data_IF_210975519754
#
_entry.id   IF_210975519754
#
_cell.length_a   1.000
_cell.length_b   1.000
_cell.length_c   1.000
_cell.angle_alpha   90.00
_cell.angle_beta   90.00
_cell.angle_gamma   90.00
#
_symmetry.space_group_name_H-M   'P 1'
#
loop_
_entity.id
_entity.type
_entity.pdbx_description
1 polymer ?
#
# COMPACT_ATOMS: atom_id res chain seq x y z
N UNK A 1 -12.14 0.41 67.92
CA UNK A 1 -13.23 0.91 67.35
C UNK A 1 -12.64 2.47 66.76
N UNK A 2 -12.00 3.20 67.16
CA UNK A 2 -11.97 4.61 66.62
C UNK A 2 -10.42 4.27 65.71
N UNK A 3 -9.12 3.22 65.41
CA UNK A 3 -8.70 3.21 64.68
C UNK A 3 -9.28 2.43 63.73
N UNK A 4 -9.92 1.66 63.65
CA UNK A 4 -10.89 0.68 62.45
C UNK A 4 -11.33 2.05 61.65
N UNK A 5 -12.50 2.77 62.32
CA UNK A 5 -13.01 4.36 61.52
C UNK A 5 -11.85 4.78 60.34
N UNK A 6 -10.96 5.38 61.06
CA UNK A 6 -9.42 5.88 60.40
C UNK A 6 -9.30 5.35 59.31
N UNK A 7 -8.98 4.01 59.59
CA UNK A 7 -8.72 2.63 58.29
C UNK A 7 -9.22 2.82 57.55
N UNK A 8 -10.69 2.22 57.55
CA UNK A 8 -11.87 2.84 56.90
C UNK A 8 -12.04 4.02 55.94
N UNK A 9 -11.70 4.78 56.40
CA UNK A 9 -11.54 6.29 56.02
C UNK A 9 -11.06 6.82 55.21
N UNK A 10 -10.04 6.12 55.39
CA UNK A 10 -8.43 6.77 54.70
C UNK A 10 -8.86 5.42 52.96
N UNK A 11 -9.40 4.30 53.06
CA UNK A 11 -9.49 3.42 52.24
C UNK A 11 -10.73 3.74 51.24
N UNK A 12 -11.97 3.97 51.84
CA UNK A 12 -12.79 5.10 50.74
C UNK A 12 -12.22 6.35 50.21
N UNK A 13 -11.47 7.42 50.86
CA UNK A 13 -11.10 8.02 50.02
C UNK A 13 -9.73 7.99 49.21
N UNK A 14 -9.22 6.73 49.04
CA UNK A 14 -8.26 6.10 48.35
C UNK A 14 -8.93 5.86 47.18
N UNK A 15 -10.22 4.97 47.69
CA UNK A 15 -10.73 4.46 46.64
C UNK A 15 -11.43 5.36 45.45
N UNK A 16 -11.94 6.11 46.14
CA UNK A 16 -12.59 7.15 45.51
C UNK A 16 -11.37 8.22 44.65
N UNK A 17 -10.23 8.32 45.01
CA UNK A 17 -9.34 9.39 44.43
C UNK A 17 -9.07 8.41 43.28
N UNK A 18 -8.64 7.14 43.37
CA UNK A 18 -8.29 6.02 42.13
C UNK A 18 -9.75 6.15 41.18
N UNK A 19 -11.01 6.20 41.20
CA UNK A 19 -12.04 5.81 40.29
C UNK A 19 -12.46 7.40 39.79
N UNK A 20 -12.02 8.52 40.54
CA UNK A 20 -12.01 9.92 40.04
C UNK A 20 -10.77 10.03 38.58
N UNK A 21 -9.72 9.80 39.00
CA UNK A 21 -8.38 9.62 38.02
C UNK A 21 -9.00 8.47 37.27
N UNK A 22 -9.39 7.49 37.04
CA UNK A 22 -9.33 6.13 35.86
C UNK A 22 -10.97 7.13 35.11
N UNK A 23 -11.74 7.66 35.75
CA UNK A 23 -12.80 8.55 35.29
C UNK A 23 -12.29 10.04 34.17
N UNK A 24 -11.44 10.61 34.86
CA UNK A 24 -10.61 11.12 33.58
C UNK A 24 -9.71 11.17 32.80
N UNK A 25 -9.30 10.08 33.22
CA UNK A 25 -8.18 9.52 32.33
C UNK A 25 -9.34 9.05 31.23
N UNK A 26 -10.23 8.48 30.96
CA UNK A 26 -11.14 7.89 30.28
C UNK A 26 -12.14 8.91 29.59
N UNK A 27 -12.35 10.06 30.43
CA UNK A 27 -12.65 11.45 29.14
C UNK A 27 -11.68 12.10 28.93
N UNK A 28 -10.64 11.91 29.32
CA UNK A 28 -9.55 12.38 28.32
C UNK A 28 -9.10 11.63 26.64
N UNK A 29 -9.09 10.53 27.20
CA UNK A 29 -8.75 9.68 26.18
C UNK A 29 -10.16 9.94 24.91
N UNK A 30 -11.26 9.73 25.22
CA UNK A 30 -12.48 9.99 24.66
C UNK A 30 -12.65 11.34 23.47
N UNK A 31 -12.32 12.20 24.18
CA UNK A 31 -11.91 13.74 23.85
C UNK A 31 -10.71 13.79 22.61
N UNK A 32 -9.66 13.03 22.99
CA UNK A 32 -8.64 13.12 22.41
C UNK A 32 -9.14 12.27 20.80
N UNK A 33 -10.04 11.12 20.95
CA UNK A 33 -9.93 10.30 19.88
C UNK A 33 -11.18 11.15 19.07
N UNK A 34 -11.98 11.45 19.76
CA UNK A 34 -12.93 12.36 18.98
C UNK A 34 -12.49 13.70 18.17
N UNK A 35 -11.40 14.38 18.76
CA UNK A 35 -10.40 15.31 18.31
C UNK A 35 -9.72 14.90 16.34
N UNK A 36 -8.81 13.48 17.25
CA UNK A 36 -8.42 13.00 16.03
C UNK A 36 -8.90 12.52 15.17
N UNK A 37 -10.31 11.78 15.57
CA UNK A 37 -11.18 11.34 13.90
C UNK A 37 -11.90 12.71 13.25
N UNK A 38 -12.06 13.80 14.07
CA UNK A 38 -12.56 15.18 13.12
C UNK A 38 -11.42 15.52 12.23
N UNK A 39 -9.89 15.88 12.78
CA UNK A 39 -9.02 15.90 12.45
C UNK A 39 -8.51 15.18 10.62
N UNK A 40 -8.99 13.86 11.43
CA UNK A 40 -8.62 12.98 10.10
C UNK A 40 -9.48 12.93 9.13
N UNK A 41 -10.46 13.05 9.24
CA UNK A 41 -11.79 13.51 8.28
C UNK A 41 -11.44 14.71 7.36
N UNK A 42 -10.54 15.58 8.30
CA UNK A 42 -10.48 17.18 7.55
C UNK A 42 -9.62 16.76 6.73
N UNK A 43 -8.44 16.16 7.07
CA UNK A 43 -7.16 16.24 6.86
C UNK A 43 -7.29 15.11 5.31
N UNK A 44 -8.01 14.75 5.12
CA UNK A 44 -8.49 13.09 4.07
C UNK A 44 -9.13 14.93 3.21
N UNK A 45 -10.20 15.26 3.33
CA UNK A 45 -10.52 16.01 2.57
C UNK A 45 -9.39 17.22 1.87
N UNK A 46 -8.77 17.31 2.84
CA UNK A 46 -7.40 17.97 1.73
C UNK A 46 -6.68 17.17 0.94
N UNK A 47 -6.25 16.25 1.44
CA UNK A 47 -5.51 14.65 0.93
C UNK A 47 -6.44 14.34 -0.50
N UNK A 48 -7.57 14.68 -0.52
CA UNK A 48 -8.31 14.29 -1.60
C UNK A 48 -8.51 15.63 -2.48
N UNK A 49 -8.16 17.33 -2.12
CA UNK A 49 -8.11 17.90 -2.94
C UNK A 49 -7.27 18.83 -3.63
N UNK A 50 -6.12 18.14 -2.58
CA UNK A 50 -4.53 18.68 -3.13
C UNK A 50 -4.11 17.55 -4.30
N UNK A 51 -4.50 16.16 -3.80
CA UNK A 51 -4.84 15.19 -4.79
C UNK A 51 -5.33 15.27 -6.19
N UNK A 52 -6.61 16.15 -6.22
CA UNK A 52 -6.91 16.35 -7.72
C UNK A 52 -6.42 17.63 -8.17
N UNK A 53 -5.65 18.34 -7.25
CA UNK A 53 -5.29 19.50 -7.70
C UNK A 53 -4.04 19.40 -8.64
N UNK A 54 -3.08 18.31 -8.18
CA UNK A 54 -1.94 18.55 -8.53
C UNK A 54 -2.16 17.11 -9.48
N UNK A 55 -2.97 16.21 -9.28
CA UNK A 55 -3.39 15.19 -10.61
C UNK A 55 -3.47 16.51 -12.19
N UNK A 56 -4.00 17.17 -12.20
CA UNK A 56 -4.81 18.29 -12.90
C UNK A 56 -2.95 18.49 -13.80
N UNK A 57 -2.46 18.86 -13.06
CA UNK A 57 -1.04 19.66 -13.11
C UNK A 57 -0.56 18.64 -13.73
N UNK A 58 -0.56 17.57 -13.31
CA UNK A 58 0.42 16.46 -13.58
C UNK A 58 0.28 15.68 -15.09
N UNK A 59 -1.38 15.39 -15.31
CA UNK A 59 -2.06 14.98 -16.19
C UNK A 59 -1.51 15.42 -17.70
N UNK A 60 -1.29 16.08 -18.32
CA UNK A 60 -0.82 16.52 -19.35
C UNK A 60 0.58 16.16 -19.53
N UNK A 61 1.76 16.23 -18.70
CA UNK A 61 3.18 15.83 -18.66
C UNK A 61 3.04 14.16 -18.25
N UNK A 62 2.39 13.49 -18.19
CA UNK A 62 1.72 12.00 -18.32
C UNK A 62 1.48 11.29 -19.50
N UNK A 63 0.66 12.39 -20.14
CA UNK A 63 0.04 11.96 -21.15
C UNK A 63 1.18 11.77 -22.21
N UNK A 64 1.93 13.05 -22.44
CA UNK A 64 3.13 13.16 -23.06
C UNK A 64 3.91 11.80 -23.55
N UNK A 65 3.81 10.70 -22.40
CA UNK A 65 4.41 9.71 -22.22
C UNK A 65 3.89 8.56 -23.53
N UNK A 66 2.65 8.80 -24.07
CA UNK A 66 1.89 7.92 -25.33
C UNK A 66 3.29 8.42 -26.57
N UNK A 67 3.80 9.33 -26.68
CA UNK A 67 4.59 9.97 -27.57
C UNK A 67 5.66 8.99 -27.79
N UNK A 68 6.10 8.52 -26.92
CA UNK A 68 7.76 7.21 -27.36
C UNK A 68 7.08 6.27 -27.28
N UNK A 69 7.90 5.32 -27.85
CA UNK A 69 7.52 3.64 -27.70
C UNK A 69 7.44 3.32 -26.13
N UNK A 70 6.74 2.31 -26.32
CA UNK A 70 6.17 2.01 -25.05
C UNK A 70 6.63 1.66 -23.75
N UNK A 71 8.21 0.98 -23.90
CA UNK A 71 8.75 1.12 -22.76
C UNK A 71 9.50 2.34 -22.16
N UNK A 72 9.84 3.13 -22.99
CA UNK A 72 10.38 4.73 -22.67
C UNK A 72 9.64 5.37 -22.32
N UNK A 73 8.07 5.32 -23.00
CA UNK A 73 6.79 5.78 -22.39
C UNK A 73 6.50 6.00 -20.95
N UNK A 74 6.25 4.58 -20.59
CA UNK A 74 6.37 4.07 -19.19
C UNK A 74 7.38 4.26 -18.24
N UNK A 75 8.83 4.42 -18.82
CA UNK A 75 9.90 4.92 -17.64
C UNK A 75 9.70 6.20 -17.63
N UNK A 76 9.16 7.12 -18.87
CA UNK A 76 8.94 8.63 -18.33
C UNK A 76 7.81 8.61 -17.64
N UNK A 77 6.98 8.02 -17.90
CA UNK A 77 5.49 7.97 -16.81
C UNK A 77 5.65 7.61 -15.54
N UNK A 78 6.49 6.59 -15.26
CA UNK A 78 6.78 6.28 -14.09
C UNK A 78 7.90 7.66 -13.32
N UNK A 79 8.85 8.28 -13.94
CA UNK A 79 9.25 9.23 -13.05
C UNK A 79 8.48 10.30 -13.11
N UNK A 80 7.55 10.76 -14.24
CA UNK A 80 7.03 12.07 -13.79
C UNK A 80 5.40 11.63 -12.59
N UNK A 81 5.19 10.23 -12.79
CA UNK A 81 4.30 9.89 -11.14
C UNK A 81 5.17 9.98 -9.49
N UNK A 82 6.57 9.54 -10.08
CA UNK A 82 7.40 9.49 -8.74
C UNK A 82 7.62 11.09 -8.00
N UNK A 83 7.98 12.10 -8.97
CA UNK A 83 7.94 13.20 -9.17
C UNK A 83 6.84 13.99 -8.23
N UNK A 84 5.60 13.60 -9.03
CA UNK A 84 4.05 13.60 -8.06
C UNK A 84 4.14 12.82 -6.91
N UNK A 85 4.23 12.17 -6.93
CA UNK A 85 3.81 11.60 -5.79
C UNK A 85 4.85 11.80 -4.63
N UNK A 86 6.10 11.88 -5.15
CA UNK A 86 7.05 12.61 -3.72
C UNK A 86 6.19 14.17 -3.42
N UNK A 87 5.59 14.39 -4.20
CA UNK A 87 5.40 16.36 -3.59
C UNK A 87 4.11 16.07 -2.85
N UNK A 88 3.10 15.14 -4.02
CA UNK A 88 1.38 15.27 -2.75
C UNK A 88 2.02 14.42 -1.64
N UNK A 89 2.74 13.85 -1.40
CA UNK A 89 2.80 13.16 -0.09
C UNK A 89 3.29 13.70 0.43
N UNK A 90 4.21 14.96 0.91
CA UNK A 90 4.81 15.88 1.28
C UNK A 90 3.45 17.28 1.70
N UNK A 91 2.53 16.84 0.76
CA UNK A 91 1.40 18.07 1.30
C UNK A 91 0.35 17.47 1.90
N UNK A 92 0.39 15.94 2.06
CA UNK A 92 -0.30 15.22 3.16
C UNK A 92 0.07 15.26 4.57
N UNK A 93 1.61 15.77 5.11
CA UNK A 93 2.35 15.25 5.71
C UNK A 93 2.92 14.15 6.20
N UNK A 94 3.15 12.96 4.96
CA UNK A 94 3.54 11.86 5.01
C UNK A 94 4.75 11.80 4.45
N UNK A 95 6.05 11.30 5.27
CA UNK A 95 6.76 11.05 4.83
C UNK A 95 7.21 9.44 4.33
N UNK A 96 7.97 8.95 3.72
CA UNK A 96 7.96 7.80 2.69
C UNK A 96 9.86 7.44 2.89
N UNK A 97 10.23 6.28 3.56
CA UNK A 97 11.43 5.62 3.62
C UNK A 97 11.17 4.33 2.89
N UNK A 98 12.25 4.64 1.17
CA UNK A 98 12.74 3.25 0.68
C UNK A 98 13.61 2.82 1.02
N UNK A 99 13.41 1.39 0.99
CA UNK A 99 15.22 0.67 1.20
C UNK A 99 14.94 -0.55 0.39
N UNK A 100 16.15 -1.30 0.14
CA UNK A 100 15.62 -2.11 -0.87
C UNK A 100 16.09 -1.98 -1.91
N UNK A 101 16.50 -0.88 -2.84
CA UNK A 101 16.26 -0.89 -4.41
C UNK A 101 17.67 -1.21 -4.93
N UNK A 102 18.75 -1.75 -4.21
CA UNK A 102 19.79 -2.43 -4.70
C UNK A 102 19.36 -3.82 -5.26
N UNK A 103 18.19 -3.96 -4.69
CA UNK A 103 17.63 -5.72 -5.54
C UNK A 103 17.08 -5.83 -6.76
N UNK A 104 16.59 -4.78 -7.30
CA UNK A 104 16.81 -4.59 -8.73
C UNK A 104 18.09 -3.90 -9.80
N UNK A 105 18.44 -5.56 -10.10
CA UNK A 105 19.55 -5.24 -11.01
C UNK A 105 19.46 -4.73 -12.58
N UNK A 106 20.03 -3.67 -12.64
CA UNK A 106 19.85 -3.04 -14.16
C UNK A 106 19.59 -4.09 -15.43
N UNK A 107 18.75 -3.88 -16.66
CA UNK A 107 18.63 -4.89 -17.00
C UNK A 107 17.52 -5.91 -17.02
N UNK A 108 17.48 -6.48 -15.95
CA UNK A 108 16.44 -7.16 -14.99
C UNK A 108 15.09 -6.60 -15.03
N UNK A 109 14.13 -7.54 -15.13
CA UNK A 109 13.00 -7.02 -15.06
C UNK A 109 11.72 -8.03 -13.88
N UNK A 110 10.83 -8.03 -13.06
CA UNK A 110 10.42 -8.62 -12.15
C UNK A 110 9.09 -8.63 -11.67
N UNK A 111 8.57 -9.62 -11.40
CA UNK A 111 7.48 -9.79 -10.59
C UNK A 111 7.60 -9.06 -9.21
N UNK A 112 7.11 -7.89 -8.77
CA UNK A 112 6.88 -7.02 -7.74
C UNK A 112 5.83 -7.46 -6.68
N UNK A 113 5.33 -8.14 -5.71
CA UNK A 113 4.57 -8.42 -4.69
C UNK A 113 4.44 -7.57 -3.76
N UNK A 114 3.49 -6.97 -3.55
CA UNK A 114 3.33 -6.36 -2.10
C UNK A 114 1.54 -7.03 -1.39
N UNK A 115 2.22 -6.78 -0.07
CA UNK A 115 1.27 -6.47 1.09
C UNK A 115 0.33 -5.47 0.98
N UNK A 116 -1.21 -5.74 0.95
CA UNK A 116 -2.05 -4.62 0.75
C UNK A 116 -2.74 -4.33 1.65
N UNK A 117 -3.15 -3.38 2.42
CA UNK A 117 -3.57 -2.45 3.83
C UNK A 117 -4.51 -1.33 3.96
N UNK A 118 -4.20 -0.22 2.41
CA UNK A 118 -4.71 1.15 2.78
C UNK A 118 -4.69 1.11 0.63
N UNK A 119 -5.43 2.23 0.99
CA UNK A 119 -5.92 3.21 -0.13
C UNK A 119 -4.45 3.42 -0.87
N UNK A 120 -3.62 3.57 -0.06
CA UNK A 120 -2.78 4.62 0.06
C UNK A 120 -1.34 3.58 -0.76
N UNK A 121 -1.66 2.25 -0.58
CA UNK A 121 -0.90 1.54 -0.92
C UNK A 121 -0.55 1.51 -2.63
N UNK A 122 -1.46 1.88 -3.49
CA UNK A 122 -1.60 1.90 -5.16
C UNK A 122 -0.57 3.05 -5.16
N UNK A 123 -0.91 4.07 -4.89
CA UNK A 123 -0.02 5.54 -5.22
C UNK A 123 1.32 5.37 -5.13
N UNK A 124 1.69 4.31 -3.57
CA UNK A 124 2.98 4.33 -3.35
C UNK A 124 3.74 3.35 -3.87
N UNK A 125 2.88 2.44 -4.98
CA UNK A 125 3.74 1.29 -5.03
C UNK A 125 4.40 1.38 -6.83
N UNK A 126 3.93 1.67 -7.64
CA UNK A 126 4.00 1.67 -8.34
C UNK A 126 5.70 2.81 -9.01
N UNK A 127 5.09 4.13 -8.40
CA UNK A 127 6.18 5.25 -8.82
C UNK A 127 7.01 4.75 -7.77
N UNK A 128 7.37 4.49 -7.22
CA UNK A 128 9.10 4.21 -6.12
C UNK A 128 9.86 2.84 -6.60
N UNK A 129 9.23 2.06 -7.57
CA UNK A 129 10.21 1.06 -8.54
C UNK A 129 11.27 1.91 -9.57
N UNK A 130 12.30 1.33 -9.53
CA UNK A 130 12.97 1.83 -10.45
C UNK A 130 13.00 1.63 -12.16
N UNK A 131 12.71 2.21 -12.96
CA UNK A 131 12.02 2.12 -14.34
C UNK A 131 10.41 1.63 -14.61
N UNK A 132 10.23 1.56 -16.18
CA UNK A 132 8.68 1.40 -16.60
C UNK A 132 7.90 -0.15 -15.60
N UNK A 133 6.80 -0.30 -15.13
CA UNK A 133 5.77 -0.98 -14.18
C UNK A 133 4.46 -0.92 -14.67
N UNK A 134 4.24 -1.13 -14.77
CA UNK A 134 2.66 -1.53 -14.69
C UNK A 134 2.10 -2.34 -13.62
N UNK A 135 0.44 -1.79 -12.89
CA UNK A 135 0.07 -2.56 -11.20
C UNK A 135 -1.48 -3.41 -11.96
N UNK A 136 -1.97 -4.40 -11.42
CA UNK A 136 -2.65 -4.92 -11.76
C UNK A 136 -3.73 -4.38 -10.94
N UNK A 137 -5.19 -3.33 -11.62
CA UNK A 137 -6.05 -2.58 -11.54
C UNK A 137 -7.52 -2.96 -11.75
N UNK A 138 -8.31 -2.62 -11.13
CA UNK A 138 -9.68 -3.29 -11.09
C UNK A 138 -10.15 -2.53 -12.68
N UNK A 139 -10.67 -2.79 -13.41
CA UNK A 139 -11.62 -1.98 -14.77
C UNK A 139 -12.05 -1.01 -14.24
N UNK A 140 -13.33 -1.44 -12.97
CA UNK A 140 -14.30 0.13 -13.36
C UNK A 140 -13.51 1.40 -12.83
N UNK A 141 -12.26 1.54 -12.45
CA UNK A 141 -11.51 3.14 -12.01
C UNK A 141 -11.32 3.56 -13.31
N UNK A 142 -11.08 2.92 -14.81
CA UNK A 142 -10.67 3.28 -15.81
C UNK A 142 -11.80 3.85 -17.10
N UNK A 143 -13.33 3.85 -16.10
CA UNK A 143 -14.26 4.04 -16.38
C UNK A 143 -14.23 6.13 -16.19
N UNK A 144 -13.22 6.00 -14.75
CA UNK A 144 -13.24 7.55 -14.52
C UNK A 144 -13.14 8.53 -15.71
N UNK A 145 -13.45 9.74 -15.86
CA UNK A 145 -13.36 10.76 -17.02
C UNK A 145 -11.89 11.40 -16.54
N UNK A 146 -10.70 11.33 -17.49
CA UNK A 146 -9.61 11.47 -17.36
C UNK A 146 -8.70 11.16 -17.00
N UNK A 147 -8.93 10.57 -15.38
CA UNK A 147 -8.30 9.51 -14.34
C UNK A 147 -8.07 8.13 -15.29
N UNK A 148 -9.17 7.79 -16.02
CA UNK A 148 -9.30 6.35 -16.78
C UNK A 148 -8.12 6.22 -17.71
N UNK A 149 -7.56 7.65 -18.62
CA UNK A 149 -6.82 7.54 -19.60
C UNK A 149 -5.20 7.41 -18.95
N UNK A 150 -4.74 8.24 -17.29
CA UNK A 150 -4.25 7.95 -16.86
C UNK A 150 -3.32 6.87 -16.05
N UNK A 151 -4.76 5.77 -15.93
CA UNK A 151 -4.79 5.07 -14.96
C UNK A 151 -4.92 3.41 -15.91
N UNK A 152 -4.78 3.74 -16.91
CA UNK A 152 -4.48 2.56 -18.28
C UNK A 152 -3.66 2.53 -18.50
N UNK A 153 -3.00 3.78 -18.45
CA UNK A 153 -1.57 3.63 -18.75
C UNK A 153 -0.74 3.27 -18.14
N UNK A 154 -1.37 3.35 -16.51
CA UNK A 154 0.29 2.44 -15.30
C UNK A 154 -0.57 1.46 -15.02
N UNK A 155 -1.61 0.88 -15.97
CA UNK A 155 -2.43 -0.35 -15.09
C UNK A 155 -2.26 -1.25 -16.32
N UNK A 156 -2.41 -3.07 -15.66
CA UNK A 156 -3.31 -3.98 -16.50
C UNK A 156 -4.63 -4.16 -15.92
N UNK A 157 -5.54 -4.23 -16.20
CA UNK A 157 -6.94 -3.85 -15.74
C UNK A 157 -7.58 -5.25 -16.04
N UNK A 158 -8.39 -5.62 -14.74
CA UNK A 158 -9.37 -6.36 -14.33
C UNK A 158 -10.40 -6.42 -13.89
N UNK A 159 -11.52 -7.13 -14.81
CA UNK A 159 -12.57 -7.59 -13.61
C UNK A 159 -12.76 -8.91 -13.47
N UNK A 160 -12.60 -9.39 -11.93
CA UNK A 160 -12.05 -9.98 -11.39
C UNK A 160 -13.67 -10.89 -10.87
N UNK A 161 -14.40 -10.76 -11.26
CA UNK A 161 -16.34 -11.22 -11.68
C UNK A 161 -15.88 -12.22 -13.34
N UNK A 162 -15.26 -11.71 -13.97
CA UNK A 162 -14.59 -12.39 -15.10
C UNK A 162 -13.74 -13.51 -15.76
N UNK A 163 -14.66 -14.82 -15.79
CA UNK A 163 -12.92 -15.34 -15.92
C UNK A 163 -12.42 -15.03 -17.30
N UNK A 164 -12.89 -14.74 -18.98
CA UNK A 164 -12.11 -14.12 -19.67
C UNK A 164 -11.28 -12.75 -19.46
N UNK A 165 -11.56 -12.15 -18.73
CA UNK A 165 -11.16 -11.06 -17.84
C UNK A 165 -9.84 -11.28 -17.09
N UNK A 166 -10.15 -12.40 -16.46
CA UNK A 166 -8.86 -12.99 -15.64
C UNK A 166 -8.02 -13.53 -16.81
N UNK A 167 -7.97 -14.50 -17.45
CA UNK A 167 -7.47 -15.01 -18.55
C UNK A 167 -6.67 -13.98 -19.15
N UNK A 168 -7.60 -12.62 -19.31
CA UNK A 168 -6.76 -11.79 -20.50
C UNK A 168 -5.48 -10.67 -20.47
N UNK A 169 -6.48 -10.58 -18.85
CA UNK A 169 -5.25 -9.39 -17.96
C UNK A 169 -4.07 -10.48 -17.62
N UNK A 170 -4.08 -11.58 -17.73
CA UNK A 170 -3.20 -12.59 -17.27
C UNK A 170 -1.76 -12.90 -18.67
N UNK A 171 -2.66 -12.71 -19.70
CA UNK A 171 -2.09 -12.45 -20.81
C UNK A 171 -1.10 -11.10 -20.82
N UNK A 172 -2.35 -10.04 -20.79
CA UNK A 172 -1.58 -8.65 -21.03
C UNK A 172 -0.69 -8.71 -19.66
N UNK A 173 -0.41 -9.43 -18.65
CA UNK A 173 0.80 -9.17 -17.93
C UNK A 173 1.97 -9.99 -18.24
N UNK A 174 1.70 -10.71 -18.54
CA UNK A 174 2.78 -11.54 -19.65
C UNK A 174 3.77 -10.55 -20.86
N UNK A 175 2.74 -10.21 -21.39
CA UNK A 175 3.35 -9.41 -22.22
C UNK A 175 4.29 -7.81 -21.69
N UNK A 176 3.95 -7.71 -20.70
CA UNK A 176 4.24 -6.26 -19.68
C UNK A 176 5.50 -6.62 -19.30
N UNK A 177 5.60 -8.02 -18.92
CA UNK A 177 7.21 -8.76 -18.60
C UNK A 177 7.97 -8.93 -19.87
N UNK A 178 7.40 -9.15 -20.79
CA UNK A 178 7.92 -9.75 -22.47
C UNK A 178 8.64 -8.02 -22.93
N UNK A 179 8.33 -7.62 -22.80
CA UNK A 179 8.60 -5.73 -22.97
C UNK A 179 9.64 -5.28 -22.13
N UNK A 180 10.29 -6.11 -20.59
CA UNK A 180 11.28 -5.83 -20.13
C UNK A 180 10.83 -4.78 -19.02
N UNK A 181 9.35 -4.43 -18.53
CA UNK A 181 9.14 -3.45 -17.37
C UNK A 181 9.01 -4.42 -16.46
N UNK A 182 8.53 -4.12 -15.51
CA UNK A 182 8.23 -4.91 -14.03
C UNK A 182 6.71 -4.77 -13.95
N UNK A 183 5.97 -5.95 -13.48
CA UNK A 183 4.97 -6.21 -12.84
C UNK A 183 4.57 -6.21 -11.70
N UNK A 184 3.70 -5.37 -10.62
CA UNK A 184 3.26 -5.05 -9.55
C UNK A 184 1.81 -5.16 -9.59
N UNK A 185 2.03 -6.77 -8.23
CA UNK A 185 0.60 -7.29 -7.68
C UNK A 185 0.32 -7.62 -6.43
N UNK A 186 -0.43 -6.98 -5.88
CA UNK A 186 -1.23 -7.49 -4.43
C UNK A 186 -1.92 -8.99 -4.40
N UNK A 187 -0.97 -10.21 -3.97
CA UNK A 187 -1.39 -11.70 -4.29
C UNK A 187 -2.83 -11.56 -3.07
N UNK A 188 -2.69 -10.84 -1.97
CA UNK A 188 -3.76 -10.83 -1.06
C UNK A 188 -4.96 -10.81 -1.45
N UNK A 189 -5.27 -9.93 -3.03
CA UNK A 189 -6.18 -9.89 -3.43
C UNK A 189 -6.97 -8.76 -3.02
N UNK A 190 -7.43 -7.96 -1.89
CA UNK A 190 -8.28 -7.37 -1.54
C UNK A 190 -7.55 -6.82 -0.06
N UNK A 191 -7.91 -5.25 0.14
CA UNK A 191 -7.15 -4.93 1.20
C UNK A 191 -7.29 -5.63 2.61
N UNK A 192 -5.93 -5.98 3.04
CA UNK A 192 -6.34 -6.59 4.67
C UNK A 192 -7.06 -6.12 6.13
N UNK A 193 -7.92 -6.68 5.79
CA UNK A 193 -9.51 -6.25 6.74
C UNK A 193 -9.18 -6.61 8.14
N UNK A 194 -8.02 -7.93 8.13
CA UNK A 194 -7.89 -8.49 9.24
C UNK A 194 -6.83 -7.93 11.00
N UNK A 195 -6.29 -7.89 11.43
CA UNK A 195 -5.40 -8.27 12.47
C UNK A 195 -3.95 -8.76 12.35
N UNK A 196 -4.05 -9.79 11.52
CA UNK A 196 -3.12 -10.34 11.21
C UNK A 196 -2.11 -9.57 9.73
N UNK A 197 -0.31 -9.82 10.09
CA UNK A 197 0.38 -8.61 9.29
C UNK A 197 -0.26 -8.78 7.59
N UNK A 198 -0.74 -10.29 7.47
CA UNK A 198 -0.52 -10.28 5.91
C UNK A 198 -1.92 -11.60 5.61
N UNK A 199 -2.40 -11.10 4.75
CA UNK A 199 -3.55 -12.21 4.45
C UNK A 199 -3.16 -13.36 3.20
N UNK A 200 -3.70 -14.38 3.13
CA UNK A 200 -3.53 -15.73 2.44
C UNK A 200 -3.04 -15.03 1.03
N UNK A 201 -2.00 -15.78 0.08
CA UNK A 201 -2.08 -14.95 -0.85
C UNK A 201 -2.99 -16.16 -1.84
N UNK A 202 -2.67 -15.45 -3.47
CA UNK A 202 -3.48 -16.04 -4.36
C UNK A 202 -2.13 -16.68 -5.06
N UNK A 203 -2.33 -17.65 -5.98
CA UNK A 203 -1.67 -17.98 -6.87
C UNK A 203 -1.03 -17.13 -8.01
N UNK A 204 -1.83 -16.37 -8.43
CA UNK A 204 -1.73 -15.61 -9.45
C UNK A 204 -0.63 -15.12 -10.19
N UNK A 205 0.24 -14.45 -9.07
CA UNK A 205 1.43 -13.40 -9.05
C UNK A 205 2.45 -14.64 -9.31
N UNK A 206 2.47 -15.36 -8.32
CA UNK A 206 3.80 -16.56 -8.51
C UNK A 206 3.69 -17.53 -9.86
N UNK A 207 2.10 -18.31 -10.46
CA UNK A 207 2.16 -18.67 -11.63
C UNK A 207 2.69 -17.39 -12.35
N UNK A 208 2.61 -16.62 -12.10
CA UNK A 208 2.62 -15.97 -13.94
C UNK A 208 4.55 -15.65 -13.51
N UNK A 209 5.33 -15.74 -12.64
CA UNK A 209 6.42 -15.38 -12.45
C UNK A 209 7.39 -16.68 -13.34
N UNK A 210 6.92 -17.64 -12.44
CA UNK A 210 7.36 -18.92 -13.43
C UNK A 210 6.82 -19.09 -14.81
N UNK A 211 5.78 -19.07 -15.07
CA UNK A 211 5.35 -19.02 -16.84
C UNK A 211 6.16 -17.71 -17.49
N UNK A 212 6.40 -16.70 -16.89
CA UNK A 212 7.31 -15.53 -17.29
C UNK A 212 8.50 -15.75 -17.43
N UNK A 213 9.20 -16.95 -16.78
CA UNK A 213 10.77 -17.06 -16.13
C UNK A 213 10.98 -15.84 -15.52
N UNK A 214 10.49 -15.07 -14.93
CA UNK A 214 10.82 -14.24 -13.78
C UNK A 214 10.82 -14.13 -12.41
N UNK A 215 11.84 -14.00 -11.74
CA UNK A 215 11.98 -13.45 -10.23
C UNK A 215 11.46 -12.66 -9.78
N UNK A 216 10.95 -12.86 -8.64
CA UNK A 216 9.66 -12.42 -7.19
C UNK A 216 10.78 -11.23 -6.92
N UNK A 217 10.81 -9.74 -6.56
CA UNK A 217 10.67 -9.08 -5.26
C UNK A 217 9.72 -8.76 -4.58
N UNK A 218 9.50 -9.14 -3.29
CA UNK A 218 8.87 -9.11 -2.49
C UNK A 218 8.98 -7.62 -2.09
N UNK A 219 8.13 -6.82 -2.20
CA UNK A 219 7.71 -5.64 -0.92
C UNK A 219 6.91 -5.49 0.23
N UNK A 220 7.36 -4.81 1.37
CA UNK A 220 6.73 -5.05 2.03
C UNK A 220 6.33 -3.42 3.05
N UNK A 221 4.92 -2.99 2.79
CA UNK A 221 4.09 -1.52 3.10
C UNK A 221 4.06 -1.57 4.32
N UNK A 222 4.63 -0.72 5.15
CA UNK A 222 4.06 -0.39 6.32
C UNK A 222 3.51 1.22 6.37
N UNK A 223 2.89 1.51 7.81
CA UNK A 223 2.16 2.94 7.82
C UNK A 223 1.01 3.24 6.88
N UNK A 224 0.78 2.98 5.97
CA UNK A 224 -0.66 2.68 5.37
C UNK A 224 -1.53 2.39 6.08
N UNK A 225 -1.76 1.56 7.07
CA UNK A 225 -2.57 1.04 7.93
C UNK A 225 -2.92 1.85 9.01
N UNK A 226 -1.85 2.68 9.19
CA UNK A 226 -2.40 3.43 10.26
C UNK A 226 -2.87 5.33 9.61
N UNK A 227 -2.18 5.04 8.36
CA UNK A 227 -2.22 6.45 7.65
C UNK A 227 -4.00 6.63 7.82
N UNK A 228 -4.38 5.28 6.76
CA UNK A 228 -5.95 5.13 6.42
C UNK A 228 -6.18 3.96 7.18
N UNK A 229 -6.81 3.63 8.02
CA UNK A 229 -7.29 2.88 8.42
C UNK A 229 -8.67 2.13 8.22
N UNK A 230 -8.83 0.90 7.68
CA UNK A 230 -9.70 0.41 7.31
C UNK A 230 -11.01 0.11 7.59
N UNK A 231 -11.12 0.91 9.15
CA UNK A 231 -12.62 0.51 9.80
C UNK A 231 -12.75 2.11 9.64
N UNK A 232 -12.44 3.28 9.02
CA UNK A 232 -12.16 4.79 8.80
C UNK A 232 -13.00 4.72 7.65
N UNK A 233 -13.87 5.32 7.06
CA UNK A 233 -14.20 5.84 6.22
C UNK A 233 -13.89 7.08 6.07
N UNK A 234 -13.43 7.40 4.54
CA UNK A 234 -12.92 8.89 4.79
C UNK A 234 -12.21 9.13 5.58
N UNK A 235 -10.77 8.99 5.76
CA UNK A 235 -9.77 9.33 7.15
C UNK A 235 -8.56 9.20 6.81
N UNK A 236 -7.67 10.01 6.65
CA UNK A 236 -6.44 10.22 6.69
C UNK A 236 -5.16 10.97 7.76
N UNK A 237 -4.31 10.39 8.55
CA UNK A 237 -3.38 10.89 9.05
C UNK A 237 -1.97 11.48 8.50
N UNK A 238 -1.44 12.13 9.06
CA UNK A 238 0.37 12.64 8.56
C UNK A 238 0.55 10.88 9.01
N UNK A 239 1.55 10.33 8.37
CA UNK A 239 2.04 8.99 9.00
C UNK A 239 3.62 8.80 8.02
N UNK A 240 4.50 8.44 9.02
CA UNK A 240 5.69 8.08 8.43
C UNK A 240 5.29 6.52 7.86
N UNK A 241 5.61 6.57 6.26
CA UNK A 241 5.38 5.41 5.50
C UNK A 241 6.64 4.65 4.77
N UNK A 242 6.71 3.39 5.16
CA UNK A 242 7.97 2.66 4.75
C UNK A 242 7.69 1.53 3.75
N UNK A 243 8.67 1.28 2.61
CA UNK A 243 8.50 0.33 1.48
C UNK A 243 10.07 -0.32 1.34
N UNK A 244 10.16 -1.60 1.87
CA UNK A 244 10.95 -2.25 1.79
C UNK A 244 10.87 -3.04 0.72
N UNK A 245 11.89 -3.32 -0.19
CA UNK A 245 12.30 -4.27 -0.86
C UNK A 245 13.07 -5.09 -0.38
N UNK A 246 12.75 -6.86 -0.27
CA UNK A 246 12.84 -7.65 0.39
C UNK A 246 14.14 -8.39 -1.23
N UNK A 247 15.26 -9.24 -0.55
CA UNK A 247 15.91 -10.07 -1.57
C UNK A 247 15.05 -10.44 -2.65
N UNK A 248 15.13 -10.92 -3.93
CA UNK A 248 15.06 -11.71 -4.97
C UNK A 248 14.41 -12.86 -4.04
N UNK A 249 13.23 -13.08 -4.77
CA UNK A 249 13.22 -14.91 -5.05
C UNK A 249 13.51 -15.43 -6.10
N UNK A 250 13.62 -16.45 -6.18
CA UNK A 250 13.77 -17.39 -7.97
C UNK A 250 13.15 -17.78 -7.98
N UNK A 251 12.34 -18.01 -9.15
CA UNK A 251 11.36 -18.70 -10.04
C UNK A 251 12.05 -19.96 -10.83
N UNK A 252 12.90 -20.36 -10.66
CA UNK A 252 13.82 -21.38 -11.49
C UNK A 252 13.51 -22.56 -10.76
N UNK A 253 12.69 -23.51 -11.15
CA UNK A 253 12.93 -24.92 -11.31
C UNK A 253 11.87 -25.46 -9.80
N UNK A 254 11.23 -24.54 -8.98
CA UNK A 254 10.21 -24.17 -7.93
C UNK A 254 8.56 -24.56 -8.19
N UNK A 255 7.62 -25.15 -7.52
CA UNK A 255 6.38 -24.99 -8.38
C UNK A 255 5.68 -23.43 -7.39
N UNK A 256 4.46 -23.39 -8.25
CA UNK A 256 3.77 -22.37 -7.73
C UNK A 256 3.63 -22.20 -6.14
N UNK A 257 2.94 -23.30 -5.83
CA UNK A 257 2.82 -24.04 -4.25
C UNK A 257 3.83 -23.00 -3.45
N UNK A 258 5.40 -23.66 -3.49
CA UNK A 258 6.67 -23.33 -3.00
C UNK A 258 7.24 -22.00 -3.42
N UNK A 259 6.81 -21.32 -4.34
CA UNK A 259 7.41 -19.84 -4.70
C UNK A 259 6.32 -19.33 -3.12
N UNK A 260 5.17 -19.72 -3.38
CA UNK A 260 4.03 -18.40 -2.76
C UNK A 260 4.50 -18.83 -1.57
N UNK A 261 4.92 -19.65 -0.95
CA UNK A 261 5.03 -20.35 0.72
C UNK A 261 6.36 -19.43 1.04
N UNK A 262 7.41 -19.66 0.11
CA UNK A 262 8.31 -19.01 0.64
C UNK A 262 8.45 -17.48 0.67
N UNK A 263 7.65 -16.54 -0.58
CA UNK A 263 7.51 -15.42 -0.74
C UNK A 263 6.62 -15.18 0.76
N UNK A 264 5.62 -15.75 0.89
CA UNK A 264 4.80 -15.33 1.83
C UNK A 264 5.68 -15.16 3.35
N UNK A 265 5.99 -16.09 3.70
CA UNK A 265 6.88 -16.64 4.59
C UNK A 265 8.39 -15.37 5.28
N UNK A 266 9.21 -15.21 3.99
CA UNK A 266 10.13 -14.17 3.88
C UNK A 266 9.09 -12.65 4.50
N UNK A 267 7.65 -12.38 3.96
CA UNK A 267 7.57 -11.05 3.61
C UNK A 267 6.31 -10.62 5.10
N UNK A 268 5.85 -11.84 5.68
CA UNK A 268 5.67 -12.03 7.67
C UNK A 268 6.88 -12.17 8.05
N UNK A 269 7.83 -12.58 8.14
CA UNK A 269 8.69 -12.23 9.06
C UNK A 269 9.34 -11.15 8.85
N UNK A 270 9.27 -10.67 8.06
CA UNK A 270 9.76 -9.23 7.25
C UNK A 270 8.93 -8.10 8.30
N UNK A 271 8.00 -8.24 8.19
CA UNK A 271 6.44 -7.44 8.41
C UNK A 271 6.61 -7.15 10.06
N UNK A 272 6.59 -8.53 10.67
CA UNK A 272 6.43 -8.67 12.07
C UNK A 272 7.42 -7.83 12.36
N UNK A 273 9.02 -8.43 11.99
CA UNK A 273 10.11 -7.86 12.54
C UNK A 273 10.02 -6.40 12.53
N UNK A 274 9.64 -5.82 11.51
CA UNK A 274 9.81 -4.19 11.30
C UNK A 274 8.73 -3.02 11.78
N UNK A 275 7.25 -3.96 12.58
CA UNK A 275 6.66 -3.43 13.16
C UNK A 275 6.75 -3.43 14.53
N UNK A 276 7.63 -3.81 15.29
CA UNK A 276 8.19 -3.24 16.22
C UNK A 276 8.77 -2.43 16.47
#
# INVERSE_FOLDING_TARGET
>A
MIKEKQTEIMQESGAASTNTRAALQSNSNTFQDIGLNIFGRIWAFWGLVSFIITFIIVFIPTMVSHLFPEKKGQDYFIAVSRYWMSFWLKLIGCSLKVTGLENFEPGKNYVVVYNHNALLDVPLSAPFIPGGNKTIAKASFAKVPVFGLFYKRGSVLIDRKSDNSRLKSFEDMKIVLQKGMHMCLYPEGTRNRTTEPLKPFYDGAFKLAIVSKKDIIPCVLLGTKKAMPINKTFYLLPTQLQMHFLPVVSSAGVKTRELKETVFNVMQQHYVKAAQ
#
